data_IF_419529355430
#
_entry.id   IF_419529355430
#
_cell.length_a   1.000
_cell.length_b   1.000
_cell.length_c   1.000
_cell.angle_alpha   90.00
_cell.angle_beta   90.00
_cell.angle_gamma   90.00
#
_symmetry.space_group_name_H-M   'P 1'
#
loop_
_entity.id
_entity.type
_entity.pdbx_description
1 polymer ?
#
# COMPACT_ATOMS: atom_id res chain seq x y z
N UNK A 1 17.62 0.89 -18.22
CA UNK A 1 16.46 1.14 -17.81
C UNK A 1 15.58 1.85 -17.12
N UNK A 2 15.66 3.27 -16.93
CA UNK A 2 15.14 3.62 -15.22
C UNK A 2 13.68 4.39 -15.68
N UNK A 3 12.92 3.28 -14.13
CA UNK A 3 11.45 3.84 -14.18
C UNK A 3 11.12 5.39 -13.44
N UNK A 4 9.91 5.46 -13.53
CA UNK A 4 10.12 6.59 -12.67
C UNK A 4 10.79 6.68 -11.41
N UNK A 5 10.93 8.28 -11.16
CA UNK A 5 11.73 8.29 -9.59
C UNK A 5 10.45 8.93 -8.59
N UNK A 6 10.65 8.38 -7.01
CA UNK A 6 9.66 9.12 -6.59
C UNK A 6 11.09 9.73 -5.62
N UNK A 7 10.40 11.31 -5.06
CA UNK A 7 11.53 11.69 -4.20
C UNK A 7 11.29 12.00 -2.70
N UNK A 8 11.96 10.82 -2.19
CA UNK A 8 11.77 10.85 -1.00
C UNK A 8 13.30 11.90 0.36
N UNK A 9 12.02 11.97 1.08
CA UNK A 9 12.81 13.68 2.44
C UNK A 9 13.79 12.34 2.53
N UNK A 10 15.06 12.92 3.25
CA UNK A 10 15.97 12.61 3.66
C UNK A 10 16.07 11.99 5.12
N UNK A 11 15.18 12.77 6.05
CA UNK A 11 14.41 12.53 7.21
C UNK A 11 14.00 11.16 7.16
N UNK A 12 12.31 10.73 6.54
CA UNK A 12 12.03 10.16 5.90
C UNK A 12 12.62 9.02 5.26
N UNK A 13 13.59 8.59 4.65
CA UNK A 13 14.46 7.43 3.90
C UNK A 13 15.12 7.08 5.67
N UNK A 14 15.91 7.81 6.41
CA UNK A 14 16.35 7.60 7.60
C UNK A 14 15.52 6.47 8.03
N UNK A 15 14.08 7.27 8.69
CA UNK A 15 13.61 6.32 9.21
C UNK A 15 13.01 5.04 8.12
N UNK A 16 12.61 5.03 7.44
CA UNK A 16 12.68 3.95 6.46
C UNK A 16 13.29 2.72 6.32
N UNK A 17 14.84 3.41 6.22
CA UNK A 17 15.97 2.51 6.53
C UNK A 17 16.13 1.72 7.86
N UNK A 18 15.89 2.55 9.17
CA UNK A 18 15.53 1.63 10.51
C UNK A 18 14.88 1.02 10.72
N UNK A 19 13.62 0.94 10.04
CA UNK A 19 12.41 0.20 9.66
C UNK A 19 12.82 -1.18 8.94
N UNK A 20 13.27 -0.77 8.02
CA UNK A 20 13.71 -2.16 7.15
C UNK A 20 14.10 -3.30 7.66
N UNK A 21 15.33 -2.34 8.35
CA UNK A 21 15.96 -3.58 9.37
C UNK A 21 15.45 -4.02 10.60
N UNK A 22 14.30 -3.37 11.20
CA UNK A 22 13.94 -3.88 12.25
C UNK A 22 13.04 -5.18 11.77
N UNK A 23 12.00 -4.74 10.35
CA UNK A 23 11.48 -5.69 9.65
C UNK A 23 12.26 -6.75 9.22
N UNK A 24 13.55 -6.86 9.23
CA UNK A 24 14.16 -7.83 8.43
C UNK A 24 14.34 -7.86 7.03
N UNK A 25 14.41 -6.73 6.08
CA UNK A 25 14.39 -6.51 5.22
C UNK A 25 16.38 -6.65 4.86
N UNK A 26 16.48 -7.03 3.75
CA UNK A 26 17.54 -7.26 2.82
C UNK A 26 18.26 -5.75 2.71
N UNK A 27 17.00 -4.80 1.71
CA UNK A 27 17.42 -3.68 1.62
C UNK A 27 15.96 -2.64 1.71
N UNK A 28 16.35 -1.32 2.24
CA UNK A 28 15.54 -0.04 2.22
C UNK A 28 14.68 -0.20 1.38
N UNK A 29 14.88 -0.44 -0.29
CA UNK A 29 14.57 -0.54 -1.68
C UNK A 29 13.12 -1.53 -1.83
N UNK A 30 13.65 -2.97 -0.94
CA UNK A 30 12.62 -4.21 -1.04
C UNK A 30 11.55 -3.76 -0.04
N UNK A 31 11.32 -3.28 1.20
CA UNK A 31 10.93 -2.64 2.05
C UNK A 31 9.58 -1.83 1.97
N UNK A 32 10.46 -0.79 1.18
CA UNK A 32 9.63 0.25 0.67
C UNK A 32 8.86 0.09 -0.75
N UNK A 33 9.28 -1.08 -2.00
CA UNK A 33 8.76 -1.46 -2.66
C UNK A 33 7.34 -1.88 -1.76
N UNK A 34 7.66 -3.22 -1.09
CA UNK A 34 6.54 -4.35 -0.41
C UNK A 34 5.56 -3.24 -0.10
N UNK A 35 5.71 -2.46 1.04
CA UNK A 35 4.79 -1.51 1.62
C UNK A 35 3.65 -0.66 0.48
N UNK A 36 4.35 -0.46 -0.64
CA UNK A 36 3.56 0.42 -1.73
C UNK A 36 2.69 -0.51 -2.11
N UNK A 37 3.52 -1.69 -2.64
CA UNK A 37 2.29 -2.37 -3.31
C UNK A 37 1.20 -2.59 -2.16
N UNK A 38 1.66 -3.38 -0.69
CA UNK A 38 0.61 -3.44 0.19
C UNK A 38 -0.35 -2.98 -0.15
N UNK A 39 -0.05 -1.22 0.12
CA UNK A 39 -0.80 -0.03 0.09
C UNK A 39 -1.87 -0.39 -0.76
N UNK A 40 -1.27 -0.24 -2.11
CA UNK A 40 -2.12 -0.14 -3.21
C UNK A 40 -2.92 -1.06 -3.36
N UNK A 41 -2.57 -2.52 -3.01
CA UNK A 41 -3.62 -3.78 -2.98
C UNK A 41 -4.85 -3.40 -2.12
N UNK A 42 -4.15 -2.70 -1.22
CA UNK A 42 -5.30 -2.78 0.38
C UNK A 42 -6.40 -1.55 -0.36
N UNK A 43 -5.96 -0.22 -1.18
CA UNK A 43 -6.93 0.49 -1.22
C UNK A 43 -8.08 -0.01 -2.85
N UNK A 44 -7.17 -0.99 -3.39
CA UNK A 44 -8.44 -1.45 -5.30
C UNK A 44 -9.17 -2.87 -4.06
N UNK A 45 -9.01 -3.10 -3.11
CA UNK A 45 -9.74 -4.01 -2.01
C UNK A 45 -10.74 -3.21 -1.52
N UNK A 46 -10.57 -2.16 -0.81
CA UNK A 46 -11.43 -1.00 -0.24
C UNK A 46 -12.64 -0.75 -1.49
N UNK A 47 -12.11 -0.09 -2.67
CA UNK A 47 -12.81 -0.05 -3.28
C UNK A 47 -13.69 -0.87 -3.62
N UNK A 48 -13.70 -1.93 -4.16
CA UNK A 48 -14.15 -3.30 -4.24
C UNK A 48 -15.42 -3.45 -3.67
N UNK A 49 -14.70 -3.75 -2.22
CA UNK A 49 -15.65 -3.82 -1.10
C UNK A 49 -16.81 -3.13 -1.20
N UNK A 50 -16.29 -1.49 -1.33
CA UNK A 50 -17.38 -0.31 -1.18
C UNK A 50 -18.59 -0.86 -2.87
N UNK A 51 -17.48 -1.08 -3.83
CA UNK A 51 -18.90 -1.63 -4.95
C UNK A 51 -19.81 -2.60 -5.01
N UNK A 52 -19.08 -3.50 -4.42
CA UNK A 52 -19.85 -4.76 -3.92
C UNK A 52 -20.90 -4.70 -2.90
N UNK A 53 -20.88 -3.58 -1.51
CA UNK A 53 -21.81 -2.93 -0.98
C UNK A 53 -23.05 -2.24 -1.17
N UNK A 54 -22.59 -1.62 -2.26
CA UNK A 54 -23.39 -0.69 -3.45
C UNK A 54 -24.61 -1.83 -3.95
N UNK A 55 -23.74 -2.58 -5.05
CA UNK A 55 -24.35 -4.12 -5.54
C UNK A 55 -25.40 -4.51 -4.79
N UNK A 56 -25.27 -4.81 -3.41
CA UNK A 56 -25.75 -6.10 -2.46
C UNK A 56 -27.18 -5.13 -1.53
N UNK A 57 -26.63 -3.55 -1.37
CA UNK A 57 -27.88 -2.63 -1.39
C UNK A 57 -28.62 -2.75 -2.28
N UNK A 58 -28.82 -2.24 -3.90
CA UNK A 58 -29.42 -2.36 -4.78
C UNK A 58 -30.75 -3.88 -4.70
N UNK A 59 -30.07 -4.67 -4.26
CA UNK A 59 -30.72 -5.73 -4.78
C UNK A 59 -31.87 -6.00 -3.74
N UNK A 60 -31.96 -5.00 -2.38
CA UNK A 60 -33.38 -5.39 -1.27
C UNK A 60 -32.86 -6.06 -0.44
N UNK A 61 -31.41 -6.41 0.29
CA UNK A 61 -31.01 -7.28 1.26
C UNK A 61 -31.16 -6.04 2.74
N UNK A 62 -31.94 -5.05 3.00
CA UNK A 62 -32.02 -4.62 4.55
C UNK A 62 -33.34 -4.72 4.24
N UNK A 63 -33.75 -5.29 5.70
CA UNK A 63 -35.06 -4.98 7.20
C UNK A 63 -34.17 -4.24 7.91
#
# INVERSE_FOLDING_TARGET
>A
MFGPRIKIDRGLLASLTKASRIAGYATVDEFITHVLERAAAECERAESEDEVRKRLQGLGYMD
#
